data_IF_284067555203
#
_entry.id   IF_284067555203
#
_cell.length_a   1.000
_cell.length_b   1.000
_cell.length_c   1.000
_cell.angle_alpha   90.00
_cell.angle_beta   90.00
_cell.angle_gamma   90.00
#
_symmetry.space_group_name_H-M   'P 1'
#
loop_
_entity.id
_entity.type
_entity.pdbx_description
1 polymer ?
#
# COMPACT_ATOMS: atom_id res chain seq x y z
N UNK A 1 9.53 7.00 -6.53
CA UNK A 1 8.90 8.14 -6.44
C UNK A 1 9.61 8.70 -5.03
N UNK A 2 9.25 8.18 -3.78
CA UNK A 2 9.70 8.41 -2.58
C UNK A 2 10.85 8.69 -1.75
N UNK A 3 12.22 7.66 -2.45
CA UNK A 3 13.43 7.88 -2.19
C UNK A 3 14.09 9.15 -3.35
N UNK A 4 13.59 9.03 -4.56
CA UNK A 4 14.24 9.93 -5.87
C UNK A 4 13.30 11.13 -5.20
N UNK A 5 12.41 11.51 -4.22
CA UNK A 5 12.41 13.28 -3.47
C UNK A 5 13.64 13.60 -3.10
N UNK A 6 14.57 12.10 -2.45
CA UNK A 6 15.98 13.04 -1.82
C UNK A 6 16.93 13.45 -2.84
N UNK A 7 16.64 12.70 -3.86
CA UNK A 7 17.90 12.97 -4.67
C UNK A 7 17.26 14.20 -5.74
N UNK A 8 16.15 14.30 -6.16
CA UNK A 8 15.52 15.49 -7.15
C UNK A 8 15.30 16.79 -6.13
N UNK A 9 15.21 16.93 -5.38
CA UNK A 9 15.10 17.96 -3.93
C UNK A 9 16.15 18.90 -4.11
N UNK A 10 17.69 18.16 -4.63
CA UNK A 10 19.19 18.53 -4.62
C UNK A 10 18.77 20.00 -5.37
N UNK A 11 19.28 21.39 -4.68
CA UNK A 11 19.61 22.47 -5.54
C UNK A 11 20.57 22.16 -6.31
N UNK A 12 21.44 21.46 -6.96
CA UNK A 12 22.67 21.10 -8.01
C UNK A 12 21.13 20.75 -8.97
N UNK A 13 20.36 20.55 -8.50
CA UNK A 13 19.65 19.30 -10.10
C UNK A 13 18.55 20.27 -10.39
N UNK A 14 18.58 21.44 -9.56
CA UNK A 14 17.25 22.06 -9.64
C UNK A 14 16.16 22.31 -9.09
N UNK A 15 16.18 21.26 -7.99
CA UNK A 15 15.64 21.44 -6.87
C UNK A 15 15.24 22.35 -5.96
N UNK A 16 14.42 22.39 -4.71
CA UNK A 16 13.82 23.11 -3.92
C UNK A 16 14.77 23.47 -2.22
N UNK A 17 16.02 22.26 -2.35
CA UNK A 17 16.66 22.18 -1.36
C UNK A 17 17.36 23.88 -0.74
N UNK A 18 17.67 23.99 0.72
CA UNK A 18 18.28 24.57 1.19
C UNK A 18 19.70 24.75 1.15
N UNK A 19 20.61 25.92 1.57
CA UNK A 19 22.48 25.84 0.97
C UNK A 19 22.51 24.38 1.65
N UNK A 20 21.91 24.13 3.11
CA UNK A 20 22.75 22.85 3.82
C UNK A 20 22.14 21.54 3.33
N UNK A 21 21.77 21.60 1.87
CA UNK A 21 21.14 20.03 2.09
C UNK A 21 21.82 19.13 0.88
N UNK A 22 21.84 17.96 1.93
CA UNK A 22 22.84 16.57 1.27
C UNK A 22 22.25 15.77 0.89
N UNK A 23 22.42 15.36 -0.56
CA UNK A 23 21.96 14.99 -1.18
C UNK A 23 22.03 13.38 -0.62
N UNK A 24 23.35 12.96 -0.14
CA UNK A 24 23.19 11.72 0.27
C UNK A 24 22.78 11.32 1.88
N UNK A 25 22.14 12.37 2.40
CA UNK A 25 21.47 12.72 3.77
C UNK A 25 20.32 12.87 3.70
N UNK A 26 19.83 13.59 2.39
CA UNK A 26 17.99 13.29 2.31
C UNK A 26 17.65 12.18 1.73
N UNK A 27 18.43 11.69 0.62
CA UNK A 27 18.30 10.32 0.02
C UNK A 27 18.19 8.97 1.36
N UNK A 28 18.87 9.00 2.29
CA UNK A 28 19.07 8.09 3.70
C UNK A 28 17.43 8.35 4.22
N UNK A 29 17.55 9.72 4.74
CA UNK A 29 16.46 10.11 5.40
C UNK A 29 14.82 9.50 4.53
N UNK A 30 14.66 9.54 3.39
CA UNK A 30 13.90 9.59 2.57
C UNK A 30 13.56 7.75 2.38
N UNK A 31 14.81 6.81 2.16
CA UNK A 31 14.36 5.36 2.27
C UNK A 31 13.90 5.31 3.90
N UNK A 32 14.90 5.37 5.31
CA UNK A 32 14.20 5.44 6.41
C UNK A 32 13.15 5.65 6.37
N UNK A 33 12.34 6.47 5.78
CA UNK A 33 10.73 6.94 6.01
C UNK A 33 10.05 6.48 5.20
N UNK A 34 10.75 5.22 4.21
CA UNK A 34 9.88 4.40 3.44
C UNK A 34 9.94 3.06 3.99
N UNK A 35 10.88 3.01 4.65
CA UNK A 35 10.64 1.94 5.92
C UNK A 35 10.33 1.74 6.81
N UNK A 36 9.75 2.66 7.50
CA UNK A 36 8.72 2.93 8.36
C UNK A 36 7.65 3.02 8.11
N UNK A 37 7.23 3.47 6.70
CA UNK A 37 5.94 3.64 6.16
C UNK A 37 5.59 1.96 6.07
N UNK A 38 6.02 1.34 5.42
CA UNK A 38 6.13 -0.17 5.04
C UNK A 38 5.86 -0.80 6.28
N UNK A 39 6.89 -0.86 7.10
CA UNK A 39 6.35 -1.84 8.37
C UNK A 39 5.25 -1.29 9.29
N UNK A 40 4.83 0.45 9.40
CA UNK A 40 3.75 0.79 9.87
C UNK A 40 2.69 0.19 9.40
N UNK A 41 2.43 0.76 7.88
CA UNK A 41 1.23 -0.54 7.33
C UNK A 41 1.07 -1.85 6.76
N UNK A 42 2.23 -2.33 7.11
CA UNK A 42 1.86 -3.95 6.86
C UNK A 42 1.53 -4.09 7.99
N UNK A 43 1.67 -3.31 9.18
CA UNK A 43 1.39 -4.07 10.67
C UNK A 43 0.29 -3.73 10.85
N UNK A 44 0.06 -2.72 10.77
CA UNK A 44 -1.47 -1.87 10.98
C UNK A 44 -2.74 -2.44 10.28
N UNK A 45 -2.24 -2.68 9.01
CA UNK A 45 -3.53 -3.40 8.31
C UNK A 45 -3.20 -5.17 8.42
N UNK A 46 -2.02 -5.25 9.06
CA UNK A 46 -2.59 -7.17 9.36
C UNK A 46 -3.13 -7.12 10.60
N UNK A 47 -3.23 -6.27 11.56
CA UNK A 47 -3.87 -6.60 12.82
C UNK A 47 -5.50 -6.16 12.14
N UNK A 48 -5.92 -5.10 11.16
CA UNK A 48 -7.04 -4.67 11.40
C UNK A 48 -7.33 -5.60 10.37
N UNK A 49 -6.93 -6.54 9.34
CA UNK A 49 -7.54 -7.58 8.53
C UNK A 49 -7.87 -8.93 9.82
N UNK A 50 -7.07 -8.79 10.69
CA UNK A 50 -7.07 -10.00 11.35
C UNK A 50 -8.20 -10.00 12.45
N UNK A 51 -8.53 -8.95 12.44
CA UNK A 51 -9.77 -8.25 13.42
C UNK A 51 -10.84 -8.52 12.79
N UNK A 52 -10.75 -7.83 11.51
CA UNK A 52 -12.19 -7.78 10.64
C UNK A 52 -12.68 -9.22 10.23
N UNK A 53 -11.33 -10.14 9.77
CA UNK A 53 -11.23 -11.34 9.85
C UNK A 53 -12.25 -12.41 10.69
N UNK A 54 -11.85 -12.34 12.40
CA UNK A 54 -12.89 -12.67 13.21
C UNK A 54 -13.50 -12.07 13.76
N UNK A 55 -14.51 -11.15 13.35
CA UNK A 55 -15.70 -10.56 14.08
C UNK A 55 -16.45 -10.50 13.25
N UNK A 56 -16.27 -10.64 11.59
CA UNK A 56 -17.17 -10.24 10.27
C UNK A 56 -16.99 -11.60 8.99
N UNK A 57 -15.81 -12.25 9.33
CA UNK A 57 -15.03 -12.69 8.13
C UNK A 57 -14.65 -12.07 6.63
N UNK A 58 -13.48 -12.32 6.40
CA UNK A 58 -13.08 -11.18 5.67
C UNK A 58 -12.85 -12.27 3.94
N UNK A 59 -13.45 -13.01 4.06
CA UNK A 59 -13.47 -13.97 2.25
C UNK A 59 -14.60 -14.71 2.84
N UNK A 60 -14.76 -14.88 1.42
CA UNK A 60 -16.77 -15.95 1.00
C UNK A 60 -15.87 -17.25 1.11
N UNK A 61 -16.49 -18.03 1.20
CA UNK A 61 -16.46 -19.35 1.14
C UNK A 61 -15.97 -19.46 0.03
N UNK A 62 -15.06 -21.21 0.36
CA UNK A 62 -14.92 -21.84 -1.24
C UNK A 62 -15.68 -22.16 -2.28
N UNK A 63 -17.03 -22.03 -1.71
CA UNK A 63 -18.11 -22.86 -2.59
C UNK A 63 -18.77 -21.94 -3.29
N UNK A 64 -18.73 -20.64 -2.52
CA UNK A 64 -19.24 -18.81 -2.96
C UNK A 64 -18.21 -18.63 -4.66
N UNK A 65 -16.52 -18.54 -3.85
CA UNK A 65 -15.52 -17.93 -4.70
C UNK A 65 -15.37 -19.45 -5.92
N UNK A 66 -16.01 -20.62 -5.94
CA UNK A 66 -16.25 -21.42 -7.16
C UNK A 66 -17.42 -21.12 -7.98
N UNK A 67 -18.55 -20.56 -7.25
CA UNK A 67 -19.77 -20.64 -8.49
C UNK A 67 -19.53 -18.55 -8.69
N UNK A 68 -18.82 -18.51 -7.89
CA UNK A 68 -18.73 -16.85 -8.88
C UNK A 68 -19.56 -15.38 -7.75
N UNK A 69 -18.41 -14.70 -7.73
CA UNK A 69 -18.81 -13.92 -7.03
C UNK A 69 -20.11 -12.87 -7.05
N UNK A 70 -20.54 -12.60 -8.70
CA UNK A 70 -21.28 -12.01 -9.26
C UNK A 70 -22.50 -12.85 -8.75
N UNK A 71 -22.93 -14.40 -9.18
CA UNK A 71 -24.13 -15.07 -8.51
C UNK A 71 -23.81 -15.02 -6.98
N UNK A 72 -23.13 -15.28 -6.53
CA UNK A 72 -23.21 -15.51 -5.14
C UNK A 72 -23.02 -14.30 -4.31
N UNK A 73 -22.68 -13.14 -4.41
CA UNK A 73 -23.20 -11.90 -3.64
C UNK A 73 -23.83 -11.38 -4.51
N UNK A 74 -23.98 -10.70 -5.49
CA UNK A 74 -24.74 -9.85 -6.45
C UNK A 74 -26.30 -10.74 -6.99
N UNK A 75 -26.25 -11.59 -7.21
CA UNK A 75 -27.52 -12.78 -8.16
C UNK A 75 -27.00 -12.63 -9.14
N UNK A 76 -26.62 -12.04 -10.20
CA UNK A 76 -26.27 -11.61 -11.29
C UNK A 76 -25.39 -13.07 -11.94
N UNK A 77 -25.82 -13.66 -13.08
CA UNK A 77 -25.20 -14.60 -13.98
C UNK A 77 -24.55 -13.63 -15.27
N UNK A 78 -23.72 -14.03 -15.34
CA UNK A 78 -22.58 -12.90 -15.95
C UNK A 78 -23.19 -13.68 -18.05
N UNK A 79 -23.22 -14.83 -17.92
CA UNK A 79 -23.56 -16.07 -18.96
C UNK A 79 -25.03 -16.67 -18.92
N UNK A 80 -26.10 -15.99 -19.06
CA UNK A 80 -27.27 -17.03 -19.56
C UNK A 80 -26.97 -17.90 -21.02
N UNK A 81 -27.23 -19.11 -20.90
CA UNK A 81 -26.94 -20.02 -21.80
C UNK A 81 -28.50 -20.00 -22.67
#
# INVERSE_FOLDING_TARGET
GAVGTGILTAPALGGTGGDDYSLGGQTMIQIYAVLITIVWSGIVSAILYKLVDVIVGLRVTTDDERQGLDLTQHGEQAYHA
#
